data_IF_993886812413
#
_entry.id   IF_993886812413
#
_cell.length_a   1.000
_cell.length_b   1.000
_cell.length_c   1.000
_cell.angle_alpha   90.00
_cell.angle_beta   90.00
_cell.angle_gamma   90.00
#
_symmetry.space_group_name_H-M   'P 1'
#
loop_
_entity.id
_entity.type
_entity.pdbx_description
1 polymer ?
#
# COMPACT_ATOMS: atom_id res chain seq x y z
N UNK A 1 22.96 3.51 0.33
CA UNK A 1 22.21 4.16 -0.74
C UNK A 1 21.80 3.90 -1.67
N UNK A 2 22.38 3.12 -1.89
CA UNK A 2 22.33 2.23 -3.26
C UNK A 2 20.58 1.78 -3.61
N UNK A 3 19.48 1.79 -3.94
CA UNK A 3 18.01 1.08 -3.98
C UNK A 3 17.49 1.90 -4.30
N UNK A 4 16.39 2.71 -3.93
CA UNK A 4 15.01 3.11 -4.55
C UNK A 4 15.41 4.06 -5.58
N UNK A 5 16.16 5.19 -5.62
CA UNK A 5 16.76 5.62 -6.92
C UNK A 5 17.32 5.36 -8.11
N UNK A 6 18.25 4.10 -8.16
CA UNK A 6 18.54 3.14 -9.44
C UNK A 6 17.40 2.24 -9.55
N UNK A 7 16.34 2.18 -9.02
CA UNK A 7 15.04 1.21 -9.53
C UNK A 7 13.98 1.72 -10.30
N UNK A 8 13.93 3.56 -9.89
CA UNK A 8 13.02 4.19 -10.63
C UNK A 8 13.32 5.18 -11.14
N UNK A 9 13.77 5.54 -13.15
CA UNK A 9 14.79 6.06 -13.88
C UNK A 9 13.80 7.68 -13.45
N UNK A 10 14.59 8.82 -13.10
CA UNK A 10 14.13 10.11 -13.39
C UNK A 10 13.43 10.30 -11.94
N UNK A 11 13.14 9.52 -11.00
CA UNK A 11 12.60 10.02 -9.62
C UNK A 11 12.96 10.77 -8.77
N UNK A 12 14.41 11.46 -8.73
CA UNK A 12 15.13 12.21 -8.08
C UNK A 12 15.00 13.71 -8.30
N UNK A 13 14.63 13.86 -9.43
CA UNK A 13 14.16 14.87 -10.21
C UNK A 13 13.09 15.54 -9.80
N UNK A 14 11.71 14.47 -9.70
CA UNK A 14 10.46 14.38 -9.06
C UNK A 14 10.45 14.62 -7.27
N UNK A 15 11.08 13.35 -6.54
CA UNK A 15 10.73 13.22 -5.46
C UNK A 15 11.90 14.05 -4.82
N UNK A 16 13.31 14.04 -4.94
CA UNK A 16 14.47 15.15 -4.44
C UNK A 16 15.77 13.96 -4.23
N UNK A 17 15.99 14.47 -3.12
CA UNK A 17 17.42 13.66 -2.71
C UNK A 17 16.82 12.99 -1.41
N UNK A 18 17.15 11.59 -1.17
CA UNK A 18 17.40 11.01 0.36
C UNK A 18 17.84 11.95 0.91
N UNK A 19 16.86 11.38 2.48
CA UNK A 19 16.56 12.61 3.50
C UNK A 19 17.46 11.27 5.21
N UNK A 20 16.94 10.19 5.10
CA UNK A 20 17.02 9.60 5.39
C UNK A 20 18.05 8.57 4.87
N UNK A 21 18.45 7.33 6.07
CA UNK A 21 18.72 5.98 5.63
C UNK A 21 17.78 5.07 5.06
N UNK A 22 18.27 3.83 3.86
CA UNK A 22 17.45 3.17 3.57
C UNK A 22 17.38 2.26 4.52
N UNK A 23 16.03 2.12 4.70
CA UNK A 23 15.86 0.70 6.06
C UNK A 23 14.79 -0.08 5.67
N UNK A 24 14.95 -1.21 5.92
CA UNK A 24 13.71 -2.87 5.84
C UNK A 24 12.77 -2.47 6.94
N UNK A 25 11.36 -2.95 6.41
CA UNK A 25 10.24 -2.35 7.21
C UNK A 25 9.84 -3.97 7.05
N UNK A 26 9.02 -3.96 7.94
CA UNK A 26 7.20 -5.27 7.78
C UNK A 26 6.21 -4.41 7.23
N UNK A 27 6.36 -4.76 5.78
CA UNK A 27 4.78 -4.33 5.60
C UNK A 27 3.86 -5.48 4.94
N UNK A 28 2.69 -5.07 4.27
CA UNK A 28 1.53 -5.94 4.49
C UNK A 28 0.67 -5.01 2.94
N UNK A 29 0.16 -5.80 1.98
CA UNK A 29 -0.22 -4.51 0.54
C UNK A 29 -1.87 -5.65 0.68
N UNK A 30 -2.84 -5.13 -0.39
CA UNK A 30 -3.56 -5.96 -0.99
C UNK A 30 -4.09 -5.15 -2.09
N UNK A 31 -4.31 -6.16 -3.21
CA UNK A 31 -5.15 -5.38 -4.44
C UNK A 31 -6.34 -4.98 -4.07
N UNK A 32 -6.75 -3.95 -4.69
CA UNK A 32 -8.65 -3.40 -4.95
C UNK A 32 -8.81 -2.89 -6.47
N UNK A 33 -9.87 -3.32 -6.54
CA UNK A 33 -10.84 -3.18 -8.15
C UNK A 33 -10.33 -1.97 -8.69
N UNK A 34 -9.82 -0.83 -7.80
CA UNK A 34 -9.33 0.32 -8.02
C UNK A 34 -7.92 0.72 -7.19
N UNK A 35 -7.13 0.26 -7.01
CA UNK A 35 -5.84 0.51 -6.27
C UNK A 35 -5.85 -0.43 -5.15
N UNK A 36 -4.81 0.69 -4.35
CA UNK A 36 -4.12 -0.66 -3.55
C UNK A 36 -4.45 -0.51 -1.96
N UNK A 37 -4.15 -1.15 -1.03
CA UNK A 37 -3.53 -0.51 -0.23
C UNK A 37 -2.35 -0.96 0.87
N UNK A 38 -1.60 -0.82 1.06
CA UNK A 38 0.31 -0.93 1.88
C UNK A 38 -0.11 -0.59 3.54
N UNK A 39 -0.39 -1.82 4.75
CA UNK A 39 0.15 -1.22 5.75
C UNK A 39 2.02 -0.91 5.94
N UNK A 40 2.18 -0.50 6.84
CA UNK A 40 3.77 -0.25 7.38
C UNK A 40 3.63 -0.66 8.99
N UNK A 41 4.42 -1.84 9.52
CA UNK A 41 4.79 -1.92 10.96
C UNK A 41 5.06 -0.57 11.90
N UNK A 42 6.25 0.22 10.99
CA UNK A 42 6.99 1.14 12.50
C UNK A 42 5.97 2.15 12.76
N UNK A 43 5.26 2.93 11.81
CA UNK A 43 4.03 4.21 12.07
C UNK A 43 2.65 3.54 11.81
N UNK A 44 2.62 2.03 12.19
CA UNK A 44 1.40 1.19 12.33
C UNK A 44 0.30 1.75 11.64
N UNK A 45 0.61 2.40 10.03
CA UNK A 45 -0.33 3.20 9.26
C UNK A 45 -0.39 2.09 7.70
N UNK A 46 -1.47 2.76 7.30
CA UNK A 46 -2.31 2.01 5.99
C UNK A 46 -2.27 3.48 5.15
N UNK A 47 -1.24 2.85 4.02
CA UNK A 47 -1.93 3.60 2.39
C UNK A 47 -3.06 2.91 2.03
N UNK A 48 -3.50 4.38 1.34
CA UNK A 48 -4.31 4.13 0.41
C UNK A 48 -3.95 4.55 -1.11
N UNK A 49 -4.23 4.14 -1.82
CA UNK A 49 -3.76 4.36 -3.59
C UNK A 49 -5.10 4.34 -4.28
N UNK A 50 -5.67 5.34 -4.60
CA UNK A 50 -6.95 5.28 -5.64
C UNK A 50 -6.56 5.54 -7.12
N UNK A 51 -6.67 4.50 -8.15
CA UNK A 51 -6.54 4.80 -9.36
C UNK A 51 -6.95 5.71 -10.00
N UNK A 52 -6.31 6.16 -10.63
CA UNK A 52 -6.41 7.93 -11.68
C UNK A 52 -6.34 9.11 -10.32
N UNK A 53 -6.40 8.77 -9.36
CA UNK A 53 -6.56 9.67 -7.68
C UNK A 53 -5.79 10.08 -6.90
N UNK A 54 -5.29 10.82 -6.06
CA UNK A 54 -4.20 10.39 -5.21
C UNK A 54 -4.02 10.03 -4.06
N UNK A 55 -3.23 9.61 -3.09
CA UNK A 55 -3.14 8.79 -2.01
C UNK A 55 -3.39 9.24 -0.69
N UNK A 56 -4.10 8.63 0.29
CA UNK A 56 -4.37 9.05 1.66
C UNK A 56 -3.92 7.86 2.91
N UNK A 57 -3.53 8.50 4.09
CA UNK A 57 -3.02 7.68 5.08
C UNK A 57 -4.17 7.52 6.20
N UNK A 58 -4.10 6.18 6.81
CA UNK A 58 -5.05 6.23 7.86
C UNK A 58 -4.09 5.28 9.06
N UNK A 59 -4.32 5.52 10.27
CA UNK A 59 -3.76 4.73 11.40
C UNK A 59 -4.57 3.22 11.62
N UNK A 60 -4.10 2.14 11.84
CA UNK A 60 -4.30 1.13 11.72
C UNK A 60 -5.03 0.62 13.12
N UNK A 61 -6.19 0.67 13.41
CA UNK A 61 -6.96 0.73 14.88
C UNK A 61 -7.36 -1.30 15.27
N UNK A 62 -7.23 -1.64 13.63
CA UNK A 62 -7.85 -2.96 14.17
C UNK A 62 -6.59 -3.82 14.89
N UNK A 63 -7.32 -4.29 15.91
CA UNK A 63 -6.28 -5.12 17.16
C UNK A 63 -6.91 -6.65 17.34
N UNK A 64 -6.16 -7.36 17.65
CA UNK A 64 -6.65 -9.13 17.91
C UNK A 64 -7.48 -9.19 18.34
N UNK A 65 -8.25 -9.76 18.28
CA UNK A 65 -10.00 -10.58 18.97
C UNK A 65 -10.85 -9.45 18.42
N UNK A 66 -10.67 -8.06 17.45
CA UNK A 66 -11.98 -7.48 16.85
C UNK A 66 -12.39 -8.50 15.43
N UNK A 67 -13.49 -8.33 15.19
CA UNK A 67 -14.15 -8.79 13.92
C UNK A 67 -13.14 -8.53 12.90
N UNK A 68 -13.00 -9.66 12.06
CA UNK A 68 -11.95 -9.46 10.78
C UNK A 68 -12.83 -9.00 9.57
N UNK A 69 -14.50 -8.91 9.67
CA UNK A 69 -15.20 -8.87 8.75
C UNK A 69 -16.58 -8.16 9.37
N UNK A 70 -16.94 -7.42 8.32
CA UNK A 70 -18.40 -6.65 8.93
C UNK A 70 -19.62 -7.62 7.95
N UNK A 71 -20.17 -8.22 8.26
CA UNK A 71 -21.39 -8.69 7.64
C UNK A 71 -22.67 -8.30 7.52
N UNK A 72 -22.69 -6.96 7.62
CA UNK A 72 -23.46 -5.72 7.16
C UNK A 72 -23.19 -5.45 5.73
N UNK A 73 -21.75 -5.58 5.27
CA UNK A 73 -21.60 -4.90 3.73
C UNK A 73 -22.10 -6.12 2.63
N UNK A 74 -22.39 -7.14 3.30
CA UNK A 74 -22.86 -8.67 2.29
C UNK A 74 -22.02 -9.51 1.93
N UNK A 75 -22.58 -10.46 1.48
CA UNK A 75 -21.55 -11.47 0.21
C UNK A 75 -20.92 -9.95 -0.47
N UNK A 76 -19.65 -10.06 -1.02
CA UNK A 76 -18.76 -9.73 -2.45
C UNK A 76 -19.64 -9.80 -3.55
N UNK A 77 -19.26 -9.13 -4.79
CA UNK A 77 -19.50 -10.16 -5.87
C UNK A 77 -18.89 -11.21 -6.16
N UNK A 78 -19.15 -12.17 -7.00
CA UNK A 78 -18.42 -13.23 -7.58
C UNK A 78 -16.42 -12.45 -8.26
N UNK A 79 -15.19 -13.08 -8.07
CA UNK A 79 -14.19 -12.89 -7.93
C UNK A 79 -13.79 -11.64 -6.97
N UNK A 80 -14.44 -11.23 -6.17
CA UNK A 80 -13.81 -10.20 -5.25
C UNK A 80 -14.18 -11.08 -4.00
N UNK A 81 -13.60 -10.00 -2.89
CA UNK A 81 -13.39 -10.31 -1.02
C UNK A 81 -13.86 -9.23 -0.70
N UNK A 82 -14.54 -9.28 0.49
CA UNK A 82 -14.43 -8.12 1.31
C UNK A 82 -12.92 -8.20 2.24
N UNK A 83 -12.21 -7.15 2.27
CA UNK A 83 -11.10 -6.74 3.36
C UNK A 83 -11.29 -6.85 4.38
N UNK A 84 -10.47 -7.47 5.05
CA UNK A 84 -10.25 -8.07 6.29
C UNK A 84 -9.31 -7.08 7.34
N UNK A 85 -9.53 -6.93 8.62
CA UNK A 85 -9.34 -6.80 9.88
C UNK A 85 -8.43 -5.15 9.01
N UNK A 86 -7.21 -4.65 9.32
CA UNK A 86 -6.97 -3.49 9.69
C UNK A 86 -7.65 -3.00 8.11
N UNK A 87 -7.03 -3.02 7.05
CA UNK A 87 -7.43 -2.77 5.77
C UNK A 87 -9.15 -2.78 5.47
N UNK A 88 -9.43 -3.98 5.39
CA UNK A 88 -10.99 -4.07 6.06
C UNK A 88 -11.75 -3.05 7.18
N UNK A 89 -11.39 -2.55 8.27
CA UNK A 89 -11.78 -1.61 9.09
C UNK A 89 -11.75 -0.13 8.39
N UNK A 90 -10.35 0.30 7.41
CA UNK A 90 -10.15 1.56 7.14
C UNK A 90 -11.52 1.52 5.68
N UNK A 91 -11.14 0.45 5.36
CA UNK A 91 -12.80 0.34 4.32
C UNK A 91 -14.16 0.33 5.00
N UNK A 92 -14.61 -0.62 5.86
CA UNK A 92 -16.07 -0.25 6.56
C UNK A 92 -15.83 1.11 7.02
N UNK A 93 -14.99 1.95 7.71
CA UNK A 93 -15.15 3.07 8.65
C UNK A 93 -15.49 4.57 7.93
N UNK A 94 -14.76 4.13 6.29
CA UNK A 94 -14.35 5.18 5.22
C UNK A 94 -15.17 5.07 4.44
N UNK A 95 -16.78 5.74 4.25
CA UNK A 95 -17.16 5.37 2.67
C UNK A 95 -16.44 5.46 1.74
N UNK A 96 -15.96 7.25 1.62
CA UNK A 96 -14.86 7.41 0.26
C UNK A 96 -13.54 6.32 -0.07
N UNK A 97 -13.10 5.70 0.86
CA UNK A 97 -12.02 4.93 0.67
C UNK A 97 -12.63 3.73 -0.14
N UNK A 98 -14.18 3.17 0.63
CA UNK A 98 -14.89 1.74 0.01
C UNK A 98 -15.04 2.19 -1.36
N UNK A 99 -15.89 3.19 -2.03
CA UNK A 99 -16.02 3.76 -3.41
C UNK A 99 -14.88 4.16 -3.86
N UNK A 100 -14.21 4.78 -3.37
CA UNK A 100 -12.69 5.21 -4.70
C UNK A 100 -12.31 3.27 -4.49
N UNK A 101 -11.62 2.49 -3.98
CA UNK A 101 -11.27 1.27 -4.43
C UNK A 101 -12.41 0.10 -4.51
N UNK A 102 -13.48 0.04 -4.30
CA UNK A 102 -14.58 -1.30 -4.00
C UNK A 102 -13.58 -2.56 -3.27
N UNK A 103 -14.13 -3.62 -4.31
CA UNK A 103 -13.43 -4.28 -3.56
C UNK A 103 -12.67 -4.72 -3.24
N UNK A 104 -11.80 -5.73 -2.28
CA UNK A 104 -10.27 -6.30 -2.37
C UNK A 104 -10.62 -7.60 -3.59
N UNK A 105 -9.26 -7.84 -4.42
CA UNK A 105 -9.13 -9.48 -5.18
C UNK A 105 -8.56 -10.29 -4.68
N UNK A 106 -7.84 -10.03 -3.54
CA UNK A 106 -7.47 -11.47 -2.33
C UNK A 106 -6.96 -10.62 -1.40
N UNK A 107 -6.74 -11.80 -1.18
CA UNK A 107 -6.68 -11.82 0.85
C UNK A 107 -4.98 -10.49 0.73
N UNK A 108 -4.97 -10.03 2.00
CA UNK A 108 -3.76 -9.27 2.31
C UNK A 108 -2.57 -10.08 1.94
N UNK A 109 -1.30 -9.48 2.11
CA UNK A 109 -0.10 -10.40 1.85
C UNK A 109 1.43 -9.80 2.00
N UNK A 110 1.76 -10.20 3.33
CA UNK A 110 2.95 -9.60 3.60
C UNK A 110 3.77 -9.60 2.71
N UNK A 111 5.25 -8.34 2.41
CA UNK A 111 5.75 -8.19 1.55
C UNK A 111 6.77 -9.11 2.00
N UNK A 112 7.31 -10.44 1.63
CA UNK A 112 8.88 -10.97 1.39
C UNK A 112 9.95 -10.30 1.72
N UNK A 113 10.02 -9.26 1.22
CA UNK A 113 11.14 -8.09 1.31
C UNK A 113 10.39 -6.64 1.41
N UNK A 114 10.50 -5.66 2.09
CA UNK A 114 10.53 -4.62 2.21
C UNK A 114 11.19 -3.12 2.24
N UNK A 115 11.59 -2.42 1.76
CA UNK A 115 12.30 -1.02 2.22
C UNK A 115 11.48 0.39 2.17
N UNK A 116 11.84 1.17 2.48
CA UNK A 116 11.44 2.15 2.79
C UNK A 116 12.67 3.06 2.49
N UNK A 117 11.97 4.07 1.73
CA UNK A 117 13.22 5.54 1.76
C UNK A 117 12.51 6.64 1.92
N UNK A 118 13.30 7.60 2.69
CA UNK A 118 12.49 9.53 3.00
C UNK A 118 13.14 9.96 1.83
N UNK A 119 12.30 10.85 0.97
CA UNK A 119 13.11 12.04 0.32
C UNK A 119 12.69 13.33 0.61
N UNK A 120 13.22 14.62 -0.12
CA UNK A 120 12.51 15.49 0.17
C UNK A 120 11.35 16.33 0.40
N UNK A 121 11.12 15.42 -0.87
CA UNK A 121 9.32 15.31 -1.18
C UNK A 121 8.30 14.83 -1.40
N UNK A 122 9.25 13.54 -0.66
CA UNK A 122 8.00 12.49 -0.15
C UNK A 122 8.62 11.01 0.14
N UNK A 123 7.65 10.40 -0.15
CA UNK A 123 8.33 8.89 0.29
C UNK A 123 8.52 7.55 -0.72
N UNK A 124 9.24 6.84 -0.56
CA UNK A 124 9.40 5.27 -1.18
C UNK A 124 9.29 3.92 -0.80
N UNK A 125 8.26 3.70 -0.80
CA UNK A 125 7.97 1.83 -0.20
C UNK A 125 8.00 0.96 -1.30
N UNK A 126 8.63 0.00 -1.38
CA UNK A 126 9.33 -1.25 -1.87
C UNK A 126 8.55 -2.51 -1.06
N UNK A 127 7.70 -3.45 -2.22
CA UNK A 127 6.90 -4.48 -1.58
C UNK A 127 7.50 -5.43 -2.65
N UNK A 128 8.08 -6.51 -2.21
CA UNK A 128 8.77 -7.64 -3.06
C UNK A 128 7.85 -9.01 -2.74
N UNK A 129 7.01 -9.63 -3.26
CA UNK A 129 6.16 -10.68 -2.99
C UNK A 129 6.97 -11.87 -3.62
N UNK A 130 7.21 -13.21 -3.10
CA UNK A 130 7.52 -14.40 -4.00
C UNK A 130 6.45 -15.07 -4.37
N UNK A 131 5.95 -15.51 -5.32
CA UNK A 131 4.68 -15.26 -5.89
C UNK A 131 4.83 -16.77 -7.32
N UNK A 132 5.95 -18.04 -6.34
CA UNK A 132 6.19 -18.69 -7.17
C UNK A 132 5.84 -19.54 -8.47
N UNK A 133 5.99 -19.17 -9.40
CA UNK A 133 7.90 -19.05 -9.88
C UNK A 133 8.49 -17.98 -9.89
N UNK A 134 7.31 -16.61 -10.04
CA UNK A 134 7.78 -15.66 -10.02
C UNK A 134 7.92 -14.21 -8.67
N UNK A 135 8.58 -13.92 -9.00
CA UNK A 135 8.73 -12.57 -8.30
C UNK A 135 8.21 -11.29 -8.39
N UNK A 136 7.15 -10.65 -7.60
CA UNK A 136 6.55 -9.42 -7.66
C UNK A 136 6.70 -8.17 -6.91
N UNK A 137 7.47 -6.66 -7.68
CA UNK A 137 7.84 -6.10 -6.60
C UNK A 137 7.21 -4.90 -7.55
N UNK A 138 6.36 -4.19 -6.26
CA UNK A 138 5.77 -3.18 -6.50
C UNK A 138 6.70 -1.97 -5.94
N UNK A 139 6.77 -0.65 -6.08
CA UNK A 139 7.58 0.77 -5.90
C UNK A 139 6.32 1.51 -5.28
N UNK A 140 5.69 2.24 -4.14
CA UNK A 140 4.83 3.24 -4.28
C UNK A 140 5.44 4.14 -3.71
N UNK A 141 5.58 5.17 -4.50
CA UNK A 141 6.30 6.91 -4.44
C UNK A 141 4.94 7.68 -4.17
N UNK A 142 5.20 7.99 -3.10
CA UNK A 142 4.43 8.87 -2.17
C UNK A 142 4.58 10.50 -2.19
N UNK A 143 3.77 11.13 -3.11
CA UNK A 143 4.65 12.50 -2.85
C UNK A 143 4.00 13.51 -2.21
N UNK A 144 5.00 14.27 -1.22
CA UNK A 144 3.88 15.42 -0.48
C UNK A 144 3.19 16.17 -0.27
N UNK A 145 2.89 16.31 -1.98
CA UNK A 145 1.15 16.98 -2.40
C UNK A 145 0.12 16.25 -2.43
N UNK A 146 0.14 15.11 -2.13
CA UNK A 146 -0.99 14.03 -2.36
C UNK A 146 -0.94 13.36 -3.63
N UNK A 147 -0.10 13.55 -4.75
CA UNK A 147 0.12 12.76 -5.83
C UNK A 147 0.62 11.64 -5.71
N UNK A 148 0.40 10.48 -6.54
CA UNK A 148 1.42 8.87 -6.22
C UNK A 148 1.73 8.87 -7.65
N UNK A 149 2.77 7.91 -7.42
CA UNK A 149 3.20 7.16 -9.03
C UNK A 149 3.74 5.58 -8.23
N UNK A 150 3.20 4.37 -9.05
CA UNK A 150 3.30 3.06 -8.54
C UNK A 150 4.24 2.26 -9.95
N UNK A 151 5.97 2.13 -9.56
CA UNK A 151 6.48 1.41 -10.45
C UNK A 151 6.42 0.01 -10.09
N UNK A 152 5.96 -0.81 -11.39
CA UNK A 152 6.58 -2.35 -11.07
C UNK A 152 7.83 -2.46 -12.37
N UNK A 153 8.68 -2.81 -11.32
CA UNK A 153 10.40 -3.04 -12.56
C UNK A 153 9.77 -4.86 -13.42
N UNK A 154 10.43 -4.91 -14.46
CA UNK A 154 10.16 -6.02 -15.27
C UNK A 154 10.75 -6.92 -15.12
#
# INVERSE_FOLDING_TARGET
VEGALEMVPGLREEIGCPVEEYHVLTAISQDFQRGYMVWREEKNSIYVFYEGDGWESYSDRWQEGMPELDPSFGPPPAGVIQPKRGFGLVWQEHPEVREGLGWAFNEERACDEAHLQAFGRGLMIECTQFVMPKQKTRIFILFDDGTYDIYMPL
#
